data_IF_797344835041
#
_entry.id   IF_797344835041
#
_cell.length_a   1.000
_cell.length_b   1.000
_cell.length_c   1.000
_cell.angle_alpha   90.00
_cell.angle_beta   90.00
_cell.angle_gamma   90.00
#
_symmetry.space_group_name_H-M   'P 1'
#
loop_
_entity.id
_entity.type
_entity.pdbx_description
1 polymer ?
#
# COMPACT_ATOMS: atom_id res chain seq x y z
N UNK A 1 -29.19 1.80 -1.87
CA UNK A 1 -28.06 1.11 -2.35
C UNK A 1 -28.17 1.10 -3.92
N UNK A 2 -27.08 1.70 -4.42
CA UNK A 2 -27.09 1.18 -5.97
C UNK A 2 -26.22 -0.09 -6.03
N UNK A 3 -27.14 -0.97 -7.11
CA UNK A 3 -26.50 -2.08 -7.52
C UNK A 3 -25.61 -2.02 -8.18
N UNK A 4 -23.80 -1.85 -7.48
CA UNK A 4 -22.88 -1.90 -8.29
C UNK A 4 -22.91 -3.72 -8.85
N UNK A 5 -23.02 -3.81 -10.47
CA UNK A 5 -22.21 -5.43 -11.04
C UNK A 5 -21.04 -5.32 -10.34
N UNK A 6 -20.83 -6.86 -10.54
CA UNK A 6 -19.52 -7.14 -10.07
C UNK A 6 -18.35 -6.54 -10.99
N UNK A 7 -18.95 -6.73 -12.53
CA UNK A 7 -17.80 -6.04 -13.34
C UNK A 7 -17.97 -4.54 -13.25
N UNK A 8 -18.29 -4.06 -12.61
CA UNK A 8 -18.71 -2.61 -12.24
C UNK A 8 -17.76 -2.18 -11.32
N UNK A 9 -17.54 -3.41 -10.19
CA UNK A 9 -16.89 -3.10 -9.11
C UNK A 9 -15.46 -3.64 -8.86
N UNK A 10 -15.26 -4.69 -9.77
CA UNK A 10 -13.76 -4.82 -10.32
C UNK A 10 -13.30 -3.81 -11.31
N UNK A 11 -14.26 -3.08 -12.18
CA UNK A 11 -13.14 -2.29 -12.90
C UNK A 11 -13.09 -1.03 -12.33
N UNK A 12 -13.71 -0.37 -11.13
CA UNK A 12 -13.21 0.65 -9.82
C UNK A 12 -12.27 -0.01 -9.36
N UNK A 13 -12.03 -0.95 -8.89
CA UNK A 13 -11.08 -1.76 -8.40
C UNK A 13 -9.61 -1.20 -9.14
N UNK A 14 -9.83 -1.73 -10.41
CA UNK A 14 -8.53 -1.64 -11.01
C UNK A 14 -8.37 -0.27 -11.44
N UNK A 15 -9.51 0.65 -11.66
CA UNK A 15 -8.90 1.94 -12.00
C UNK A 15 -8.60 2.38 -10.55
N UNK A 16 -8.53 2.36 -9.42
CA UNK A 16 -8.22 3.38 -7.71
C UNK A 16 -6.67 2.13 -7.68
N UNK A 17 -7.08 1.15 -7.40
CA UNK A 17 -5.60 0.56 -6.89
C UNK A 17 -4.23 0.30 -8.13
N UNK A 18 -4.42 -0.61 -8.85
CA UNK A 18 -3.39 -0.43 -9.99
C UNK A 18 -3.40 0.59 -10.53
N UNK A 19 -3.99 1.81 -11.35
CA UNK A 19 -3.84 2.78 -11.74
C UNK A 19 -3.29 3.62 -11.21
N UNK A 20 -3.27 3.94 -10.38
CA UNK A 20 -3.45 5.62 -9.50
C UNK A 20 -2.43 5.13 -8.20
N UNK A 21 -1.19 5.20 -8.55
CA UNK A 21 -0.12 5.69 -7.73
C UNK A 21 -0.45 6.13 -5.93
N UNK A 22 -1.67 7.47 -6.04
CA UNK A 22 -2.13 7.59 -4.47
C UNK A 22 -2.66 6.92 -4.14
N UNK A 23 -3.00 5.86 -4.79
CA UNK A 23 -4.39 5.14 -3.99
C UNK A 23 -3.86 3.42 -4.16
N UNK A 24 -2.74 3.08 -4.39
CA UNK A 24 -2.51 1.58 -4.80
C UNK A 24 -2.43 1.31 -3.32
N UNK A 25 -2.12 -0.09 -2.96
CA UNK A 25 -2.36 -1.15 -2.07
C UNK A 25 -1.12 -1.08 -1.38
N UNK A 26 -0.21 -0.46 -1.45
CA UNK A 26 1.80 -1.38 -1.24
C UNK A 26 2.07 -0.39 -0.57
N UNK A 27 2.07 -0.60 0.66
CA UNK A 27 3.08 0.43 2.09
C UNK A 27 3.73 0.99 1.58
N UNK A 28 5.08 0.17 0.89
CA UNK A 28 6.93 0.58 0.71
C UNK A 28 6.58 1.58 -0.68
N UNK A 29 5.22 1.35 -1.25
CA UNK A 29 5.52 2.61 -2.83
C UNK A 29 4.74 4.18 -2.40
N UNK A 30 4.33 3.99 -0.86
CA UNK A 30 3.76 5.19 -0.15
C UNK A 30 4.59 5.65 -0.01
N UNK A 31 5.77 5.09 0.56
CA UNK A 31 6.81 5.22 1.49
C UNK A 31 8.22 6.06 0.93
N UNK A 32 8.06 4.91 -0.10
CA UNK A 32 9.50 4.90 -0.52
C UNK A 32 9.62 5.10 -2.49
N UNK A 33 8.65 4.43 -2.98
CA UNK A 33 8.09 5.16 -4.24
C UNK A 33 8.71 4.15 -5.10
N UNK A 34 9.79 4.57 -6.24
CA UNK A 34 10.54 2.84 -6.84
C UNK A 34 12.04 2.80 -6.74
N UNK A 35 12.27 4.05 -5.57
CA UNK A 35 13.71 3.82 -5.18
C UNK A 35 14.17 2.56 -4.44
N UNK A 36 15.32 2.35 -4.90
CA UNK A 36 16.06 1.50 -4.53
C UNK A 36 15.90 0.51 -2.86
N UNK A 37 15.72 2.11 -2.14
CA UNK A 37 15.61 1.53 -0.79
C UNK A 37 14.04 1.11 -0.58
N UNK A 38 12.96 0.55 -1.61
CA UNK A 38 12.39 -0.25 -1.57
C UNK A 38 12.33 -1.18 -1.64
N UNK A 39 13.56 -2.15 -2.13
CA UNK A 39 13.86 -3.69 -2.02
C UNK A 39 13.66 -3.69 -1.20
N UNK A 40 14.86 -3.39 -0.17
CA UNK A 40 15.54 -3.47 1.43
C UNK A 40 14.08 -3.39 2.15
N UNK A 41 13.24 -2.48 2.27
CA UNK A 41 12.40 -2.76 2.88
C UNK A 41 11.22 -3.76 2.76
N UNK A 42 10.91 -3.86 1.68
CA UNK A 42 10.31 -5.84 0.95
C UNK A 42 10.80 -7.03 2.09
N UNK A 43 12.36 -6.73 1.77
CA UNK A 43 13.03 -8.23 2.50
C UNK A 43 12.77 -7.76 4.18
N UNK A 44 12.85 -6.84 4.53
CA UNK A 44 12.67 -6.50 6.19
C UNK A 44 11.27 -7.11 6.59
N UNK A 45 10.22 -6.85 5.94
CA UNK A 45 9.13 -6.26 5.72
C UNK A 45 9.05 -8.22 6.07
N UNK A 46 9.35 -9.02 4.52
CA UNK A 46 9.48 -10.01 4.61
C UNK A 46 9.73 -10.94 5.99
N UNK A 47 11.10 -11.02 6.47
CA UNK A 47 11.74 -10.85 7.67
C UNK A 47 10.47 -11.23 9.11
N UNK A 48 10.49 -9.86 8.90
CA UNK A 48 9.33 -9.52 10.37
C UNK A 48 8.03 -10.65 10.12
N UNK A 49 7.28 -10.67 8.96
CA UNK A 49 6.31 -11.70 8.71
C UNK A 49 6.65 -12.98 9.20
N UNK A 50 7.68 -13.62 8.55
CA UNK A 50 8.29 -15.05 8.80
C UNK A 50 8.33 -15.36 10.50
N UNK A 51 9.07 -14.08 10.78
CA UNK A 51 9.35 -14.06 12.18
C UNK A 51 8.07 -14.76 13.37
N UNK A 52 7.40 -14.08 12.97
CA UNK A 52 6.05 -14.02 13.37
C UNK A 52 5.34 -15.29 12.99
N UNK A 53 5.87 -16.32 12.46
CA UNK A 53 5.21 -17.50 12.07
C UNK A 53 3.92 -17.43 10.64
N UNK A 54 4.16 -16.00 10.04
CA UNK A 54 3.36 -15.87 8.98
C UNK A 54 3.95 -16.75 7.48
N UNK A 55 2.73 -17.01 7.61
CA UNK A 55 3.35 -17.83 5.92
C UNK A 55 2.30 -16.93 4.89
N UNK A 56 3.24 -16.44 3.88
CA UNK A 56 2.84 -15.45 3.27
C UNK A 56 2.63 -16.96 1.17
N UNK A 57 1.69 -16.73 0.67
CA UNK A 57 1.29 -17.61 -0.07
C UNK A 57 2.19 -17.37 -1.33
N UNK A 58 3.04 -15.78 -1.73
CA UNK A 58 3.99 -15.96 -2.64
C UNK A 58 2.98 -15.15 -4.03
N UNK A 59 1.92 -14.68 -4.02
CA UNK A 59 0.90 -14.39 -4.92
C UNK A 59 1.01 -12.83 -5.07
N UNK A 60 1.30 -12.15 -3.48
CA UNK A 60 1.74 -10.90 -3.26
C UNK A 60 2.66 -10.28 -2.48
N UNK A 61 3.32 -8.89 -3.15
CA UNK A 61 3.94 -8.80 -2.10
C UNK A 61 3.95 -8.20 -0.12
N UNK A 62 5.16 -8.72 0.29
CA UNK A 62 4.57 -8.50 1.53
C UNK A 62 4.47 -7.05 2.30
N UNK A 63 4.38 -6.54 1.32
CA UNK A 63 3.74 -4.47 1.83
C UNK A 63 2.41 -4.25 1.57
N UNK A 64 1.21 -5.53 0.29
CA UNK A 64 0.12 -5.56 0.32
C UNK A 64 -0.61 -5.04 1.64
N UNK A 65 -1.35 -4.30 1.57
CA UNK A 65 -1.78 -3.63 2.72
C UNK A 65 -2.77 -4.69 3.11
N UNK A 66 -4.20 -5.56 2.50
CA UNK A 66 -4.76 -6.45 2.93
C UNK A 66 -4.15 -7.53 3.57
N UNK A 67 -2.82 -7.97 3.27
CA UNK A 67 -1.50 -9.43 3.53
C UNK A 67 -1.26 -8.61 4.81
N UNK A 68 -1.01 -7.18 5.27
CA UNK A 68 -0.82 -6.71 6.58
C UNK A 68 -1.99 -6.76 7.51
N UNK A 69 -3.15 -6.54 6.80
CA UNK A 69 -4.61 -6.36 7.90
C UNK A 69 -4.58 -7.97 8.56
N UNK A 70 -4.16 -8.57 7.24
CA UNK A 70 -4.33 -10.26 7.69
C UNK A 70 -3.74 -10.62 9.09
N UNK A 71 -2.07 -10.54 8.86
CA UNK A 71 -1.11 -10.46 9.66
C UNK A 71 -1.59 -9.68 11.24
N UNK A 72 -1.94 -8.41 11.03
CA UNK A 72 -2.30 -7.90 12.36
C UNK A 72 -3.64 -8.33 12.96
N UNK A 73 -4.17 -9.55 12.32
CA UNK A 73 -5.38 -10.35 12.83
C UNK A 73 -4.64 -11.43 13.17
N UNK A 74 -3.93 -11.75 12.76
CA UNK A 74 -3.57 -13.45 12.96
C UNK A 74 -2.31 -13.21 13.83
N UNK A 75 -1.29 -12.10 14.10
CA UNK A 75 -0.17 -12.11 15.17
C UNK A 75 -0.68 -12.33 16.42
N UNK A 76 0.67 -13.36 17.30
CA UNK A 76 0.43 -13.58 18.55
C UNK A 76 0.25 -11.67 18.91
N UNK A 77 -0.18 -11.88 20.75
CA UNK A 77 -0.55 -10.82 20.94
C UNK A 77 0.30 -10.10 21.17
N UNK A 78 1.79 -11.17 21.75
CA UNK A 78 3.39 -10.11 22.21
C UNK A 78 4.21 -9.98 21.38
N UNK A 79 3.68 -10.09 20.20
CA UNK A 79 4.21 -9.41 19.08
C UNK A 79 4.10 -8.28 18.66
N UNK A 80 5.08 -7.69 18.84
CA UNK A 80 5.57 -6.08 18.54
C UNK A 80 5.51 -5.51 17.11
N UNK A 81 4.49 -4.69 16.77
CA UNK A 81 3.90 -4.28 15.27
C UNK A 81 3.44 -2.87 15.58
N UNK A 82 3.84 -2.09 16.47
CA UNK A 82 3.86 -0.55 16.82
C UNK A 82 4.10 0.39 15.63
N UNK A 83 5.46 -0.01 14.90
CA UNK A 83 5.97 0.55 13.98
C UNK A 83 4.89 0.32 12.88
N UNK A 84 4.77 -1.03 12.39
CA UNK A 84 4.14 -1.50 11.07
C UNK A 84 2.20 -0.81 11.32
N UNK A 85 1.67 -0.60 12.66
CA UNK A 85 0.84 -0.26 12.46
C UNK A 85 0.66 1.88 12.22
N UNK A 86 1.88 2.24 13.04
CA UNK A 86 1.55 3.67 12.84
C UNK A 86 1.90 3.74 11.30
N UNK A 87 2.81 3.17 10.54
CA UNK A 87 2.84 2.71 9.29
C UNK A 87 1.72 2.73 8.44
N UNK A 88 1.29 1.86 8.51
CA UNK A 88 -0.44 1.81 8.01
C UNK A 88 -1.45 2.54 8.38
N UNK A 89 -1.56 2.95 9.14
CA UNK A 89 -2.49 4.14 9.83
C UNK A 89 -2.05 5.50 8.88
N UNK A 90 -1.17 6.08 8.61
CA UNK A 90 -0.50 6.76 7.95
C UNK A 90 -0.53 6.57 6.27
N UNK A 91 -0.87 5.68 5.60
CA UNK A 91 -0.73 4.79 4.41
C UNK A 91 -2.25 4.78 4.19
N UNK A 92 -3.50 4.34 4.67
CA UNK A 92 -4.35 4.27 4.70
C UNK A 92 -5.26 5.46 4.89
N UNK A 93 -4.63 6.29 5.77
CA UNK A 93 -5.17 7.78 5.67
C UNK A 93 -5.28 8.54 4.22
N UNK A 94 -3.69 8.11 3.80
CA UNK A 94 -3.74 9.00 2.62
C UNK A 94 -4.66 8.60 1.62
N UNK A 95 -4.96 6.87 1.42
CA UNK A 95 -5.11 6.41 0.47
C UNK A 95 -7.01 6.76 0.67
N UNK A 96 -7.25 6.91 1.66
CA UNK A 96 -8.98 7.03 2.00
C UNK A 96 -8.95 8.64 1.33
N UNK A 97 -8.20 9.82 1.90
CA UNK A 97 -8.42 10.91 1.22
C UNK A 97 -8.28 11.39 -0.21
N UNK A 98 -7.58 10.33 -1.21
CA UNK A 98 -7.77 9.99 -2.31
C UNK A 98 -8.81 10.06 -2.94
N UNK A 99 -9.34 8.70 -2.44
CA UNK A 99 -10.69 7.98 -2.79
C UNK A 99 -11.85 9.19 -3.40
N UNK A 100 -12.69 9.22 -4.14
CA UNK A 100 -14.00 9.49 -3.78
C UNK A 100 -14.82 9.34 -3.05
N UNK A 101 -15.29 10.50 -2.66
CA UNK A 101 -16.62 10.65 -0.79
C UNK A 101 -17.52 9.27 -1.32
N UNK A 102 -17.70 8.92 -3.09
CA UNK A 102 -18.56 7.91 -3.43
C UNK A 102 -18.15 6.87 -3.26
N UNK A 103 -17.30 6.31 -3.45
CA UNK A 103 -16.22 5.16 -3.73
C UNK A 103 -16.73 4.38 -1.95
N UNK A 104 -17.11 3.26 -2.60
CA UNK A 104 -17.29 1.91 -1.63
C UNK A 104 -16.19 1.50 -0.94
N UNK A 105 -14.74 1.91 -1.29
CA UNK A 105 -13.69 1.20 -0.81
C UNK A 105 -13.14 2.68 0.30
N UNK A 106 -13.53 3.81 -0.39
CA UNK A 106 -13.32 4.50 0.74
C UNK A 106 -13.71 4.23 2.23
N UNK A 107 -15.42 4.18 2.21
CA UNK A 107 -15.51 3.31 3.70
C UNK A 107 -14.87 2.43 3.75
N UNK A 108 -14.74 1.54 3.36
CA UNK A 108 -14.23 -0.38 3.78
C UNK A 108 -12.60 0.67 4.28
N UNK A 109 -11.83 0.85 3.63
CA UNK A 109 -10.99 1.33 4.26
C UNK A 109 -10.82 2.54 5.76
N UNK A 110 -12.10 3.27 5.61
CA UNK A 110 -12.19 4.22 6.71
C UNK A 110 -12.33 3.29 8.14
N UNK A 111 -12.74 2.02 7.95
CA UNK A 111 -12.88 1.43 8.83
C UNK A 111 -12.01 0.57 9.13
N UNK A 112 -11.44 0.40 8.29
CA UNK A 112 -9.91 -0.29 8.98
C UNK A 112 -9.35 0.44 9.41
N UNK A 113 -8.71 1.97 9.35
CA UNK A 113 -8.01 3.14 9.77
C UNK A 113 -8.69 2.82 11.29
N UNK A 114 -9.70 2.77 11.61
CA UNK A 114 -10.31 3.19 12.77
C UNK A 114 -9.51 2.30 13.52
N UNK A 115 -9.36 1.39 13.15
CA UNK A 115 -8.93 -0.41 14.19
C UNK A 115 -7.35 0.00 14.67
N UNK A 116 -6.89 1.01 13.80
CA UNK A 116 -5.52 1.29 13.83
C UNK A 116 -4.73 2.79 14.98
N UNK A 117 -3.99 2.85 15.43
CA UNK A 117 -3.63 4.26 16.20
C UNK A 117 -3.93 5.26 15.10
N UNK A 118 -4.01 6.38 16.28
CA UNK A 118 -3.98 7.99 15.62
C UNK A 118 -2.85 8.37 14.54
N UNK A 119 -3.10 8.39 13.44
CA UNK A 119 -2.19 8.16 12.26
C UNK A 119 -1.53 10.10 12.72
N UNK A 120 -2.03 11.05 13.44
CA UNK A 120 -1.72 12.59 13.97
C UNK A 120 -0.34 12.29 14.63
N UNK A 121 0.26 11.02 15.21
CA UNK A 121 1.31 10.42 16.05
C UNK A 121 2.42 11.24 15.19
N UNK A 122 3.35 12.82 16.08
CA UNK A 122 4.57 13.16 15.29
C UNK A 122 5.34 13.26 13.87
N UNK A 123 5.62 13.59 13.73
CA UNK A 123 6.98 13.65 12.03
C UNK A 123 8.03 12.98 12.79
N UNK A 124 8.22 11.40 12.65
CA UNK A 124 9.38 10.59 12.92
C UNK A 124 8.99 9.31 12.75
N UNK A 125 9.31 9.43 11.38
CA UNK A 125 9.06 7.15 10.90
C UNK A 125 8.75 7.31 9.57
N UNK A 126 9.82 7.08 8.52
CA UNK A 126 10.03 6.94 7.32
C UNK A 126 9.05 7.76 6.60
N UNK A 127 10.19 9.05 6.53
CA UNK A 127 10.27 9.89 5.27
C UNK A 127 9.44 9.40 4.25
N UNK A 128 8.23 9.96 3.54
CA UNK A 128 7.56 10.61 2.67
C UNK A 128 8.30 11.10 1.55
N UNK A 129 9.36 11.48 2.17
CA UNK A 129 10.13 12.51 0.96
C UNK A 129 11.75 11.60 0.68
N UNK A 130 11.46 10.83 0.54
CA UNK A 130 12.25 9.65 -0.82
C UNK A 130 11.62 8.97 -1.71
N UNK A 131 10.24 9.43 -2.51
CA UNK A 131 9.91 9.30 -3.74
C UNK A 131 11.19 9.99 -4.80
N UNK A 132 12.04 9.09 -5.12
CA UNK A 132 12.59 9.31 -6.48
C UNK A 132 11.45 9.82 -7.29
N UNK A 133 11.39 11.23 -8.17
CA UNK A 133 10.67 11.45 -9.28
C UNK A 133 10.82 9.99 -10.23
N UNK A 134 9.76 9.96 -11.03
CA UNK A 134 10.02 8.82 -12.27
C UNK A 134 11.04 9.70 -13.22
N UNK A 135 11.78 9.08 -13.38
CA UNK A 135 12.85 9.84 -14.70
C UNK A 135 11.34 9.99 -15.72
N UNK A 136 11.31 11.16 -15.68
CA UNK A 136 10.43 11.07 -17.21
C UNK A 136 11.40 11.78 -18.16
N UNK A 137 13.04 11.79 -18.09
CA UNK A 137 13.54 11.64 -19.72
C UNK A 137 12.88 11.09 -20.52
N UNK A 138 12.63 11.22 -21.99
CA UNK A 138 12.85 10.94 -22.85
C UNK A 138 13.72 9.73 -23.18
N UNK A 139 12.98 8.69 -23.12
CA UNK A 139 13.82 7.17 -23.72
C UNK A 139 14.54 7.88 -24.80
N UNK A 140 15.70 7.59 -24.88
CA UNK A 140 16.81 7.30 -26.04
C UNK A 140 16.46 6.67 -27.14
N UNK A 141 15.53 6.83 -27.45
CA UNK A 141 15.54 5.68 -28.48
C UNK A 141 14.53 5.91 -29.58
N UNK A 142 14.59 6.35 -30.47
CA UNK A 142 14.29 6.26 -32.20
C UNK A 142 14.08 4.49 -32.28
N UNK A 143 12.71 3.97 -32.08
CA UNK A 143 13.05 2.09 -32.69
C UNK A 143 12.64 2.75 -34.26
N UNK A 144 13.66 2.68 -34.71
CA UNK A 144 13.88 2.56 -36.08
C UNK A 144 13.08 0.79 -36.71
N UNK A 145 11.85 0.72 -36.76
CA UNK A 145 11.60 -0.18 -37.32
C UNK A 145 12.05 0.01 -38.97
N UNK A 146 13.03 -0.63 -39.24
CA UNK A 146 12.84 -0.66 -40.98
C UNK A 146 12.13 -1.49 -41.28
N UNK A 147 11.32 -1.47 -41.96
CA UNK A 147 10.46 -2.01 -43.16
C UNK A 147 10.81 -2.47 -44.63
#
# INVERSE_FOLDING_TARGET
>A
MKKCSQEALEGEYTRYFDFQSSTCLYLTAHELGDSRKRGLALVALRRMLGTAGFEEDGTELPDYLPLLFEFLAAKAPDFDTTDLEIRLARVVHVIVQALPENSVYRGALSIAASLLPDASLPEGGFVFANREAADLDELPYPLQYND
#
